data_IF_379233582546
#
_entry.id   IF_379233582546
#
_cell.length_a   1.000
_cell.length_b   1.000
_cell.length_c   1.000
_cell.angle_alpha   90.00
_cell.angle_beta   90.00
_cell.angle_gamma   90.00
#
_symmetry.space_group_name_H-M   'P 1'
#
loop_
_entity.id
_entity.type
_entity.pdbx_description
1 polymer ?
#
# COMPACT_ATOMS: atom_id res chain seq x y z
N UNK A 1 -10.14 6.68 2.41
CA UNK A 1 -11.31 5.50 1.86
C UNK A 1 -11.99 5.75 1.21
N UNK A 2 -13.51 6.76 2.02
CA UNK A 2 -14.31 7.77 1.63
C UNK A 2 -14.05 8.69 0.44
N UNK A 3 -12.56 9.24 0.41
CA UNK A 3 -12.39 10.17 -0.20
C UNK A 3 -11.93 9.91 -1.85
N UNK A 4 -11.18 8.30 -2.13
CA UNK A 4 -11.39 7.57 -3.32
C UNK A 4 -12.59 7.68 -4.05
N UNK A 5 -13.71 7.15 -2.61
CA UNK A 5 -15.11 6.65 -3.10
C UNK A 5 -16.18 7.97 -4.16
N UNK A 6 -15.41 9.05 -3.20
CA UNK A 6 -15.92 10.23 -3.85
C UNK A 6 -15.36 10.48 -5.26
N UNK A 7 -13.88 10.81 -5.48
CA UNK A 7 -13.03 10.51 -6.70
C UNK A 7 -13.65 9.72 -7.52
N UNK A 8 -14.12 8.48 -7.67
CA UNK A 8 -14.45 7.19 -8.43
C UNK A 8 -16.13 7.63 -8.92
N UNK A 9 -16.53 8.25 -8.38
CA UNK A 9 -17.66 8.64 -8.96
C UNK A 9 -17.60 10.15 -9.89
N UNK A 10 -16.56 11.14 -9.00
CA UNK A 10 -16.50 12.00 -10.63
C UNK A 10 -15.82 11.47 -11.60
N UNK A 11 -14.85 10.14 -12.00
CA UNK A 11 -14.25 9.89 -12.70
C UNK A 11 -15.56 9.45 -13.58
N UNK A 12 -16.42 8.13 -12.68
CA UNK A 12 -17.56 7.62 -13.41
C UNK A 12 -18.17 8.13 -14.27
N UNK A 13 -19.11 9.73 -13.34
CA UNK A 13 -20.05 10.65 -14.31
C UNK A 13 -19.48 11.20 -15.54
N UNK A 14 -18.04 11.32 -15.66
CA UNK A 14 -16.95 12.28 -16.79
C UNK A 14 -16.93 10.73 -17.61
N UNK A 15 -17.26 9.20 -17.86
CA UNK A 15 -16.69 8.81 -18.10
C UNK A 15 -15.31 8.36 -18.27
N UNK A 16 -14.47 8.69 -17.35
CA UNK A 16 -13.27 8.64 -17.93
C UNK A 16 -12.71 7.41 -18.11
N UNK A 17 -11.84 7.14 -18.99
CA UNK A 17 -10.85 5.58 -19.42
C UNK A 17 -9.61 5.75 -19.87
N UNK A 18 -8.59 4.86 -19.61
CA UNK A 18 -7.60 5.00 -20.20
C UNK A 18 -7.96 3.57 -20.92
N UNK A 19 -7.38 3.98 -22.63
CA UNK A 19 -7.86 3.23 -23.77
C UNK A 19 -9.51 2.94 -23.47
N UNK A 20 -9.80 1.60 -23.35
CA UNK A 20 -11.07 1.18 -22.93
C UNK A 20 -11.31 0.97 -21.76
N UNK A 21 -10.52 0.90 -21.02
CA UNK A 21 -11.23 0.35 -19.56
C UNK A 21 -10.96 1.60 -18.36
N UNK A 22 -12.28 1.77 -17.46
CA UNK A 22 -12.73 3.09 -16.55
C UNK A 22 -11.41 3.22 -15.78
N UNK A 23 -11.27 4.41 -15.48
CA UNK A 23 -10.49 4.88 -14.14
C UNK A 23 -11.19 4.58 -12.94
N UNK A 24 -10.58 3.97 -12.33
CA UNK A 24 -11.06 3.62 -11.04
C UNK A 24 -10.10 3.01 -10.02
N UNK A 25 -9.88 4.06 -8.97
CA UNK A 25 -9.40 3.56 -7.79
C UNK A 25 -9.96 2.26 -6.72
N UNK A 26 -8.78 1.24 -6.74
CA UNK A 26 -9.83 0.03 -5.95
C UNK A 26 -9.71 0.89 -4.54
N UNK A 27 -11.43 0.75 -3.77
CA UNK A 27 -11.46 0.88 -2.60
C UNK A 27 -11.80 0.04 -1.49
N UNK A 28 -11.86 -0.31 -0.56
CA UNK A 28 -11.94 -1.09 0.37
C UNK A 28 -12.74 -0.68 2.34
N UNK A 29 -13.14 -1.51 2.99
CA UNK A 29 -13.22 -1.46 4.24
C UNK A 29 -12.55 -1.00 5.02
N UNK A 30 -12.60 0.05 5.96
CA UNK A 30 -11.74 0.11 6.78
C UNK A 30 -12.90 0.67 8.03
N UNK A 31 -12.34 0.22 9.25
CA UNK A 31 -13.39 -0.18 10.02
C UNK A 31 -12.83 0.21 11.62
N UNK A 32 -12.76 1.65 12.39
CA UNK A 32 -11.84 1.78 13.58
C UNK A 32 -12.60 1.72 14.35
N UNK A 33 -12.63 0.52 14.95
CA UNK A 33 -12.65 -0.08 16.53
C UNK A 33 -12.32 1.25 17.94
N UNK A 34 -10.93 1.44 17.98
CA UNK A 34 -10.28 2.72 18.65
C UNK A 34 -9.42 3.31 17.96
N UNK A 35 -8.65 4.15 18.64
CA UNK A 35 -7.78 4.82 18.15
C UNK A 35 -6.79 4.02 17.49
N UNK A 36 -6.21 2.85 18.60
CA UNK A 36 -5.36 1.70 18.07
C UNK A 36 -5.35 0.15 17.74
N UNK A 37 -7.04 0.12 17.51
CA UNK A 37 -7.41 -0.92 16.76
C UNK A 37 -8.68 -0.74 15.65
N UNK A 38 -8.54 -1.63 14.70
CA UNK A 38 -9.45 -1.48 13.86
C UNK A 38 -9.22 -2.87 12.70
N UNK A 39 -10.47 -3.13 11.89
CA UNK A 39 -10.69 -3.78 10.84
C UNK A 39 -10.01 -3.31 9.54
N UNK A 40 -9.41 -3.64 8.55
CA UNK A 40 -9.20 -3.41 6.77
C UNK A 40 -9.47 -4.73 6.45
N UNK A 41 -10.48 -4.74 5.72
CA UNK A 41 -11.00 -5.58 4.45
C UNK A 41 -9.99 -5.82 3.95
N UNK A 42 -9.97 -7.00 3.63
CA UNK A 42 -8.96 -7.91 2.98
C UNK A 42 -9.32 -8.27 1.38
N UNK A 43 -8.48 -7.44 0.58
CA UNK A 43 -8.58 -7.48 -0.86
C UNK A 43 -8.16 -8.80 -1.13
N UNK A 44 -9.13 -9.70 -1.39
CA UNK A 44 -8.76 -11.09 -2.58
C UNK A 44 -7.96 -11.30 -3.77
N UNK A 45 -7.19 -12.12 -3.56
CA UNK A 45 -6.47 -11.97 -4.77
C UNK A 45 -5.42 -10.71 -5.59
N UNK A 46 -4.87 -10.22 -4.35
CA UNK A 46 -3.78 -9.24 -3.98
C UNK A 46 -2.58 -9.50 -3.25
N UNK A 47 -1.36 -8.98 -4.25
CA UNK A 47 -0.37 -9.47 -3.56
C UNK A 47 0.48 -7.88 -3.53
N UNK A 48 1.65 -7.58 -2.27
CA UNK A 48 2.42 -6.61 -2.57
C UNK A 48 3.29 -6.73 -3.89
N UNK A 49 3.66 -5.54 -4.33
CA UNK A 49 4.73 -6.09 -5.20
C UNK A 49 5.94 -5.87 -4.54
N UNK A 50 6.49 -6.58 -3.11
CA UNK A 50 7.63 -6.75 -2.62
C UNK A 50 7.73 -8.32 -2.76
N UNK A 51 6.61 -9.27 -2.55
CA UNK A 51 6.04 -10.48 -2.65
C UNK A 51 5.91 -11.02 -4.07
N UNK A 52 6.08 -10.11 -4.94
CA UNK A 52 6.20 -10.47 -6.46
C UNK A 52 7.34 -10.86 -6.80
N UNK A 53 8.65 -10.38 -5.59
CA UNK A 53 10.20 -10.54 -6.00
C UNK A 53 10.73 -11.42 -5.39
N UNK A 54 9.57 -12.38 -4.29
CA UNK A 54 10.42 -13.49 -3.77
C UNK A 54 10.41 -14.59 -4.59
N UNK A 55 11.52 -15.19 -4.20
CA UNK A 55 12.13 -16.36 -4.72
C UNK A 55 12.34 -15.81 -6.53
N UNK A 56 12.47 -14.52 -6.82
CA UNK A 56 12.76 -14.04 -8.33
C UNK A 56 14.22 -13.53 -8.31
N UNK A 57 15.34 -13.72 -9.19
CA UNK A 57 16.66 -12.78 -9.17
C UNK A 57 16.30 -11.53 -9.05
N UNK A 58 17.25 -11.07 -8.53
CA UNK A 58 17.36 -9.45 -8.38
C UNK A 58 17.27 -8.70 -10.01
N UNK A 59 18.17 -9.17 -11.06
CA UNK A 59 18.16 -8.75 -12.60
C UNK A 59 16.68 -8.88 -13.16
N UNK A 60 15.69 -10.13 -12.26
CA UNK A 60 14.84 -10.30 -12.95
C UNK A 60 13.87 -9.60 -12.25
N UNK A 61 13.23 -9.11 -11.48
CA UNK A 61 12.74 -8.38 -10.51
C UNK A 61 12.15 -7.66 -11.51
N UNK A 62 12.57 -6.81 -12.80
CA UNK A 62 11.95 -5.51 -13.33
C UNK A 62 10.69 -6.34 -14.40
N UNK A 63 10.91 -8.02 -14.35
CA UNK A 63 9.77 -8.42 -14.76
C UNK A 63 8.97 -9.09 -14.53
N UNK A 64 8.68 -9.04 -13.03
CA UNK A 64 8.09 -9.30 -11.99
C UNK A 64 6.51 -8.84 -12.36
N UNK A 65 6.07 -7.71 -12.28
CA UNK A 65 4.62 -7.52 -12.94
C UNK A 65 4.56 -7.86 -14.33
N UNK A 66 4.58 -7.94 -15.04
CA UNK A 66 4.21 -8.30 -16.70
C UNK A 66 4.26 -9.97 -16.41
N UNK A 67 5.22 -10.77 -15.74
CA UNK A 67 4.83 -12.11 -15.34
C UNK A 67 4.09 -12.51 -14.60
N UNK A 68 3.54 -11.80 -13.81
CA UNK A 68 2.23 -11.72 -13.03
C UNK A 68 1.00 -11.80 -13.66
N UNK A 69 1.08 -11.04 -14.43
CA UNK A 69 -0.59 -10.89 -15.03
C UNK A 69 -0.27 -11.46 -16.43
N UNK A 70 0.77 -12.47 -16.33
CA UNK A 70 1.28 -13.10 -18.24
C UNK A 70 0.97 -12.47 -18.89
N UNK A 71 1.58 -11.39 -19.54
CA UNK A 71 1.16 -10.92 -20.43
C UNK A 71 -0.03 -10.53 -21.12
N UNK A 72 -1.43 -10.97 -19.93
CA UNK A 72 -2.50 -10.29 -20.64
C UNK A 72 -3.13 -9.22 -21.02
N UNK A 73 -2.78 -8.86 -22.37
CA UNK A 73 -3.35 -7.34 -23.10
C UNK A 73 -4.14 -6.68 -22.21
N UNK A 74 -5.42 -7.72 -22.09
CA UNK A 74 -6.80 -7.02 -20.96
C UNK A 74 -6.26 -6.64 -19.51
N UNK A 75 -5.43 -7.08 -18.89
CA UNK A 75 -4.90 -7.20 -17.62
C UNK A 75 -4.33 -5.99 -17.55
N UNK A 76 -2.99 -5.66 -18.25
CA UNK A 76 -2.37 -4.65 -18.50
C UNK A 76 -3.12 -3.41 -18.69
N UNK A 77 -4.21 -3.25 -19.54
CA UNK A 77 -5.07 -2.16 -19.93
C UNK A 77 -5.43 -1.62 -18.62
N UNK A 78 -5.96 -2.41 -17.79
CA UNK A 78 -6.93 -2.68 -16.27
C UNK A 78 -5.36 -2.21 -15.36
N UNK A 79 -4.31 -2.58 -15.75
CA UNK A 79 -3.09 -1.85 -14.71
C UNK A 79 -3.18 -0.13 -15.13
N UNK A 80 -2.84 -0.10 -16.39
CA UNK A 80 -3.02 1.51 -17.20
C UNK A 80 -4.32 2.01 -16.42
N UNK A 81 -5.22 2.23 -16.59
CA UNK A 81 -6.35 2.44 -16.04
C UNK A 81 -5.70 2.80 -14.28
N UNK A 82 -5.58 1.65 -13.91
CA UNK A 82 -5.51 1.70 -12.43
C UNK A 82 -4.60 2.30 -11.77
N UNK A 83 -3.56 2.70 -12.48
CA UNK A 83 -2.20 3.48 -12.74
C UNK A 83 -2.16 4.78 -12.59
N UNK A 84 -3.77 4.86 -13.36
CA UNK A 84 -4.03 7.02 -13.58
C UNK A 84 -4.38 7.13 -12.34
N UNK A 85 -5.79 5.99 -12.08
CA UNK A 85 -6.23 6.40 -10.62
C UNK A 85 -5.34 6.67 -9.24
N UNK A 86 -4.00 5.84 -9.49
CA UNK A 86 -2.94 5.81 -8.06
C UNK A 86 -2.39 6.93 -8.42
N UNK A 87 -2.03 7.08 -9.30
CA UNK A 87 -1.47 8.44 -9.57
C UNK A 87 -1.88 10.13 -8.96
N UNK A 88 -3.02 10.31 -9.86
CA UNK A 88 -4.21 11.05 -9.52
C UNK A 88 -4.72 11.11 -8.31
N UNK A 89 -5.21 10.24 -7.86
CA UNK A 89 -5.56 9.98 -6.16
C UNK A 89 -4.08 10.18 -4.93
N UNK A 90 -3.37 10.16 -5.16
CA UNK A 90 -2.06 10.04 -4.50
C UNK A 90 -1.50 11.52 -4.47
N UNK A 91 -1.39 12.57 -5.79
CA UNK A 91 -1.26 13.73 -6.12
C UNK A 91 -2.60 14.07 -4.61
N UNK A 92 -3.81 14.25 -5.42
CA UNK A 92 -4.62 15.22 -4.58
C UNK A 92 -4.94 14.47 -2.86
N UNK A 93 -4.56 13.28 -2.73
CA UNK A 93 -4.74 13.25 -0.90
C UNK A 93 -3.14 13.69 -0.51
N UNK A 94 -1.96 13.82 -1.15
CA UNK A 94 -0.49 14.06 -0.93
C UNK A 94 -0.04 12.72 0.10
N UNK A 95 -0.22 11.81 -0.47
CA UNK A 95 0.19 10.27 -0.16
C UNK A 95 1.42 10.14 -0.32
N UNK A 96 2.85 10.36 1.05
CA UNK A 96 3.88 9.68 0.58
C UNK A 96 3.95 8.49 0.82
N UNK A 97 5.34 8.29 1.40
CA UNK A 97 6.03 6.74 1.64
C UNK A 97 6.03 5.96 0.63
N UNK A 98 6.01 6.05 -0.88
CA UNK A 98 5.76 4.83 -1.21
C UNK A 98 6.86 3.82 -1.48
N UNK A 99 6.58 2.88 -1.27
CA UNK A 99 8.03 1.64 -1.53
C UNK A 99 6.26 0.30 -1.91
N UNK A 100 7.69 -0.60 -2.43
CA UNK A 100 7.14 -1.97 -2.73
C UNK A 100 5.97 -2.74 -1.72
N UNK A 101 5.94 -2.65 -0.99
CA UNK A 101 5.43 -3.12 0.28
C UNK A 101 3.65 -2.04 0.34
N UNK A 102 3.78 -0.85 -0.35
CA UNK A 102 2.50 -0.30 -0.06
C UNK A 102 1.46 -0.37 -1.33
N UNK A 103 2.61 -1.00 -2.63
CA UNK A 103 1.68 -1.35 -3.63
C UNK A 103 1.19 -2.83 -3.74
N UNK A 104 -0.02 -2.58 -4.15
CA UNK A 104 -0.78 -4.04 -4.28
C UNK A 104 -1.16 -4.61 -5.59
N UNK A 105 -1.00 -5.48 -6.35
CA UNK A 105 -1.14 -6.13 -7.60
C UNK A 105 -2.29 -6.92 -7.50
N UNK A 106 -3.75 -6.77 -8.14
CA UNK A 106 -4.74 -8.08 -8.20
C UNK A 106 -4.33 -8.87 -9.31
N UNK A 107 -5.03 -10.04 -8.96
CA UNK A 107 -4.45 -11.01 -10.36
C UNK A 107 -5.57 -10.40 -11.77
N UNK A 108 -6.04 -9.56 -11.67
CA UNK A 108 -7.36 -9.01 -12.51
C UNK A 108 -6.40 -8.09 -13.26
N UNK A 109 -4.95 -7.59 -12.65
CA UNK A 109 -4.48 -6.93 -13.32
C UNK A 109 -4.71 -4.97 -12.18
N UNK A 110 -5.07 -5.05 -11.84
CA UNK A 110 -5.83 -3.70 -11.24
C UNK A 110 -4.44 -3.72 -10.04
N UNK A 111 -3.87 -2.49 -10.29
CA UNK A 111 -2.75 -1.47 -9.27
C UNK A 111 -3.75 -0.85 -7.80
N UNK A 112 -3.35 -0.93 -6.67
CA UNK A 112 -3.81 -0.37 -5.69
C UNK A 112 -2.99 0.19 -5.11
N UNK A 113 -2.71 0.77 -3.73
CA UNK A 113 -1.98 1.15 -2.52
C UNK A 113 -3.09 0.89 -1.25
N UNK A 114 -1.94 0.41 -0.53
CA UNK A 114 -2.16 0.49 1.03
C UNK A 114 -1.60 1.28 1.77
N UNK A 115 -1.76 1.52 2.70
CA UNK A 115 -1.49 2.49 3.81
C UNK A 115 -1.34 3.96 3.19
N UNK A 116 -2.06 4.62 4.52
CA UNK A 116 -2.24 5.89 3.89
C UNK A 116 -1.68 6.80 5.31
N UNK A 117 -0.78 6.53 6.29
CA UNK A 117 0.01 6.95 7.44
C UNK A 117 0.31 8.21 7.09
N UNK A 118 1.09 8.84 6.04
CA UNK A 118 1.33 9.87 5.82
C UNK A 118 0.51 10.36 4.68
N UNK A 119 0.16 11.01 4.61
CA UNK A 119 -1.09 11.98 3.89
C UNK A 119 -1.08 13.50 4.22
N UNK A 120 -1.80 14.16 3.08
CA UNK A 120 -1.54 15.99 3.24
C UNK A 120 -0.47 16.32 3.15
N UNK A 121 1.16 16.08 2.80
CA UNK A 121 2.48 16.34 3.07
C UNK A 121 2.85 15.95 4.04
N UNK A 122 2.19 15.30 4.72
CA UNK A 122 3.25 14.65 5.89
C UNK A 122 4.63 13.57 5.58
N UNK A 123 5.51 13.99 5.55
CA UNK A 123 6.70 13.02 5.50
C UNK A 123 7.20 12.22 6.20
N UNK A 124 7.39 11.03 5.97
CA UNK A 124 8.55 9.81 6.53
C UNK A 124 9.79 10.27 6.50
N UNK A 125 10.37 9.91 7.49
CA UNK A 125 11.71 10.33 7.99
C UNK A 125 12.73 10.18 6.16
N UNK A 126 12.52 9.37 5.57
CA UNK A 126 13.76 8.81 4.64
C UNK A 126 11.90 8.67 3.46
N UNK A 127 11.74 9.82 2.34
CA UNK A 127 10.94 10.26 1.52
C UNK A 127 11.23 9.47 0.70
N UNK A 128 9.83 9.15 -0.18
CA UNK A 128 10.34 9.27 -2.07
C UNK A 128 9.77 10.34 -2.27
N UNK A 129 9.69 10.76 -3.58
CA UNK A 129 9.70 11.64 -4.44
C UNK A 129 7.83 11.36 -4.12
N UNK A 130 7.16 12.63 -4.55
CA UNK A 130 5.67 13.00 -3.93
C UNK A 130 4.70 12.05 -5.24
N UNK A 131 4.84 12.13 -6.59
CA UNK A 131 4.58 10.84 -7.18
C UNK A 131 5.45 9.72 -7.79
N UNK A 132 5.02 8.58 -8.10
CA UNK A 132 6.01 7.12 -8.17
C UNK A 132 5.39 6.26 -8.66
N UNK A 133 5.85 5.61 -10.07
CA UNK A 133 5.58 4.58 -10.51
C UNK A 133 7.09 3.84 -10.23
N UNK A 134 6.77 2.43 -9.78
CA UNK A 134 8.07 1.17 -9.73
C UNK A 134 8.03 1.01 -11.17
N UNK A 135 9.83 0.78 -11.64
CA UNK A 135 10.03 -0.06 -13.09
C UNK A 135 9.38 -0.78 -13.44
N UNK A 136 9.33 -2.05 -12.80
CA UNK A 136 8.30 -3.28 -12.89
C UNK A 136 7.15 -2.55 -13.51
N UNK A 137 6.24 -1.79 -13.02
CA UNK A 137 5.16 -1.84 -13.14
C UNK A 137 5.50 -0.56 -14.67
N UNK A 138 5.73 0.54 -14.68
CA UNK A 138 6.19 1.01 -16.11
C UNK A 138 7.01 0.19 -17.44
N UNK A 139 7.80 -0.80 -16.68
CA UNK A 139 7.90 -2.09 -17.98
C UNK A 139 6.97 -3.05 -18.28
N UNK A 140 5.86 -3.18 -17.44
CA UNK A 140 4.39 -4.17 -17.71
C UNK A 140 3.86 -3.08 -18.59
N UNK A 141 3.57 -2.09 -18.45
CA UNK A 141 2.74 -0.80 -19.54
C UNK A 141 3.28 -0.89 -20.55
N UNK A 142 4.38 -0.45 -20.32
CA UNK A 142 5.37 -0.37 -22.25
C UNK A 142 5.57 1.18 -22.56
N UNK A 143 5.91 1.79 -23.66
CA UNK A 143 5.79 3.24 -23.76
C UNK A 143 4.07 3.36 -24.04
N UNK A 144 3.60 2.76 -24.56
CA UNK A 144 2.09 3.05 -25.66
C UNK A 144 1.25 3.25 -24.56
N UNK A 145 1.07 1.51 -23.72
CA UNK A 145 0.44 2.47 -22.19
C UNK A 145 0.80 3.67 -21.27
N UNK A 146 1.95 3.50 -21.41
CA UNK A 146 2.15 5.12 -20.14
C UNK A 146 1.90 5.96 -20.86
N UNK A 147 1.97 5.75 -22.52
CA UNK A 147 1.63 7.61 -22.68
C UNK A 147 -0.19 8.12 -22.31
N UNK A 148 -0.81 6.85 -22.91
CA UNK A 148 -2.07 7.28 -22.46
C UNK A 148 -2.44 6.90 -20.89
N UNK A 149 -1.52 6.60 -19.81
CA UNK A 149 -1.66 6.74 -18.77
C UNK A 149 -1.45 8.18 -18.36
N UNK A 150 -0.29 8.65 -18.90
CA UNK A 150 0.20 10.06 -18.81
C UNK A 150 -1.20 11.16 -19.04
N UNK A 151 -1.41 11.04 -20.33
CA UNK A 151 -2.64 11.95 -20.73
C UNK A 151 -3.90 11.46 -20.22
N UNK A 152 -4.22 10.58 -19.90
CA UNK A 152 -5.49 10.21 -19.08
C UNK A 152 -5.13 10.88 -17.59
N UNK A 153 -3.70 10.65 -16.67
CA UNK A 153 -3.72 11.26 -16.06
C UNK A 153 -3.69 12.98 -15.50
N UNK A 154 -3.91 14.12 -16.55
CA UNK A 154 -4.29 15.15 -17.10
C UNK A 154 -5.30 15.26 -16.45
N UNK A 155 -6.19 14.78 -17.87
CA UNK A 155 -7.78 14.56 -17.49
C UNK A 155 -8.36 13.95 -16.17
N UNK A 156 -7.46 13.31 -15.49
CA UNK A 156 -8.44 12.89 -14.50
C UNK A 156 -8.35 13.96 -13.47
N UNK A 157 -7.43 14.73 -13.06
CA UNK A 157 -7.63 15.62 -12.09
C UNK A 157 -8.09 17.11 -12.95
N UNK A 158 -8.57 17.40 -14.09
CA UNK A 158 -9.22 18.24 -14.31
C UNK A 158 -10.52 17.95 -14.19
N UNK A 159 -11.31 16.64 -14.20
CA UNK A 159 -12.82 16.18 -13.60
C UNK A 159 -12.62 16.44 -11.89
N UNK A 160 -12.04 16.98 -11.14
CA UNK A 160 -11.51 16.99 -9.68
C UNK A 160 -11.35 18.64 -9.70
N UNK A 161 -10.96 19.26 -10.57
CA UNK A 161 -11.03 20.60 -10.39
C UNK A 161 -12.01 21.30 -11.11
N UNK A 162 -13.96 21.24 -10.87
CA UNK A 162 -14.67 21.97 -11.65
C UNK A 162 -14.68 23.61 -11.52
N UNK A 163 -14.25 23.94 -10.51
CA UNK A 163 -13.86 25.52 -10.02
C UNK A 163 -12.64 26.11 -10.37
N UNK A 164 -12.65 26.72 -11.45
CA UNK A 164 -11.55 27.94 -11.95
C UNK A 164 -10.43 28.00 -10.88
N UNK A 165 -11.28 28.54 -9.74
CA UNK A 165 -10.69 29.57 -8.82
C UNK A 165 -10.45 28.89 -7.42
N UNK A 166 -10.49 27.69 -7.55
CA UNK A 166 -10.15 26.68 -6.82
C UNK A 166 -8.56 25.78 -6.97
N UNK A 167 -7.95 25.30 -6.23
CA UNK A 167 -7.40 24.49 -6.15
C UNK A 167 -7.60 22.81 -6.60
N UNK A 168 -7.07 22.03 -7.56
CA UNK A 168 -7.40 20.69 -8.23
C UNK A 168 -8.11 20.16 -6.86
N UNK A 169 -8.44 19.05 -6.89
CA UNK A 169 -9.14 18.78 -5.83
C UNK A 169 -9.92 19.11 -4.48
N UNK A 170 -9.76 20.61 -4.35
CA UNK A 170 -10.72 21.53 -3.84
C UNK A 170 -12.03 20.55 -3.15
N UNK A 171 -12.55 20.34 -4.31
CA UNK A 171 -14.35 20.01 -3.87
C UNK A 171 -14.26 18.44 -3.24
N UNK A 172 -13.22 18.10 -3.89
CA UNK A 172 -12.71 16.77 -3.01
C UNK A 172 -12.46 16.23 -1.87
N UNK A 173 -11.65 17.05 -1.25
CA UNK A 173 -11.41 17.40 0.07
C UNK A 173 -12.03 18.17 0.72
N UNK A 174 -12.89 19.43 0.20
CA UNK A 174 -13.42 19.95 1.38
C UNK A 174 -15.22 19.89 1.07
N UNK A 175 -15.83 19.06 0.20
CA UNK A 175 -17.09 18.89 0.60
C UNK A 175 -17.21 17.39 1.18
N UNK A 176 -16.04 17.15 1.26
CA UNK A 176 -15.94 15.64 2.31
C UNK A 176 -15.94 16.30 4.04
N UNK A 177 -16.33 17.69 4.32
CA UNK A 177 -16.02 17.99 5.88
C UNK A 177 -17.27 18.75 6.02
N UNK A 178 -18.15 18.22 6.62
CA UNK A 178 -18.19 17.45 8.07
C UNK A 178 -19.29 16.18 8.24
N UNK A 179 -19.97 15.65 7.05
CA UNK A 179 -21.15 14.96 7.79
C UNK A 179 -20.41 13.48 7.41
N UNK A 180 -19.43 13.29 6.59
CA UNK A 180 -19.10 12.16 5.78
C UNK A 180 -18.08 11.35 6.39
N UNK A 181 -17.08 11.88 7.42
CA UNK A 181 -15.81 11.51 7.73
C UNK A 181 -15.53 12.51 9.16
N UNK A 182 -16.03 12.53 10.57
CA UNK A 182 -15.77 13.35 11.46
C UNK A 182 -15.11 13.61 11.93
N UNK A 183 -13.85 12.10 11.30
CA UNK A 183 -12.12 12.20 11.85
C UNK A 183 -11.23 13.20 10.98
N UNK A 184 -12.43 13.63 9.90
CA UNK A 184 -11.02 14.62 9.18
C UNK A 184 -11.20 15.76 9.87
N UNK A 185 -12.16 15.71 10.80
CA UNK A 185 -12.43 17.15 11.15
C UNK A 185 -11.26 17.33 12.13
N UNK A 186 -10.10 16.84 12.43
CA UNK A 186 -8.88 17.16 12.98
C UNK A 186 -7.98 17.51 12.02
N UNK A 187 -7.61 17.21 11.13
CA UNK A 187 -7.04 17.09 9.82
C UNK A 187 -6.83 18.52 8.90
N UNK A 188 -8.15 19.19 9.40
CA UNK A 188 -8.83 20.68 7.82
C UNK A 188 -7.61 21.34 7.90
N UNK A 189 -6.85 21.86 8.56
CA UNK A 189 -5.75 22.71 8.73
C UNK A 189 -4.78 22.14 7.81
N UNK A 190 -4.46 21.04 7.84
CA UNK A 190 -3.78 20.47 6.88
C UNK A 190 -4.13 20.04 5.51
N UNK A 191 -5.22 19.97 5.45
CA UNK A 191 -5.84 19.54 4.30
C UNK A 191 -6.00 21.02 3.58
N UNK A 192 -6.48 21.88 4.42
CA UNK A 192 -6.43 22.94 3.66
C UNK A 192 -4.91 23.89 2.78
N UNK A 193 -3.96 23.67 3.89
CA UNK A 193 -2.39 24.31 3.60
C UNK A 193 -2.41 23.25 2.48
N UNK A 194 -2.03 21.95 2.13
CA UNK A 194 -1.60 21.12 1.22
C UNK A 194 -2.58 21.43 -0.03
N UNK A 195 -3.64 21.48 -0.09
CA UNK A 195 -4.75 22.01 -1.22
C UNK A 195 -4.05 23.42 -2.14
N UNK A 196 -3.86 24.03 -0.99
CA UNK A 196 -3.23 25.50 -1.59
C UNK A 196 -1.90 25.09 -2.45
N UNK A 197 -1.10 24.07 -2.06
CA UNK A 197 0.21 23.71 -3.01
C UNK A 197 -0.03 23.17 -4.28
N UNK A 198 -1.01 22.50 -4.27
CA UNK A 198 -1.57 21.88 -5.29
C UNK A 198 -1.80 22.31 -7.05
N UNK A 199 -1.06 22.29 -7.66
CA UNK A 199 -1.33 22.81 -8.91
C UNK A 199 -1.22 21.93 -10.43
N UNK A 200 -1.99 22.44 -11.65
CA UNK A 200 -2.12 21.11 -12.25
C UNK A 200 -0.63 21.28 -13.27
N UNK A 201 0.02 22.45 -13.32
CA UNK A 201 1.48 22.10 -13.85
C UNK A 201 2.13 21.13 -12.87
N UNK A 202 2.54 21.48 -11.74
CA UNK A 202 3.37 20.41 -10.98
C UNK A 202 3.05 19.26 -10.65
N UNK A 203 1.73 18.55 -10.88
CA UNK A 203 1.35 17.44 -11.01
C UNK A 203 1.78 16.67 -12.00
N UNK A 204 1.70 18.10 -13.72
CA UNK A 204 2.19 17.00 -14.95
C UNK A 204 3.70 16.72 -14.95
N UNK A 205 4.09 17.54 -14.71
CA UNK A 205 5.68 17.72 -14.03
C UNK A 205 5.92 15.67 -13.49
N UNK A 206 5.18 15.99 -12.19
CA UNK A 206 5.32 14.60 -11.66
C UNK A 206 4.70 13.47 -12.06
N UNK A 207 4.11 13.36 -13.30
CA UNK A 207 3.56 12.28 -13.58
C UNK A 207 4.67 11.56 -14.65
N UNK A 208 5.00 12.76 -15.56
CA UNK A 208 5.61 12.45 -16.62
C UNK A 208 7.41 12.19 -15.93
N UNK A 209 7.36 12.56 -14.72
CA UNK A 209 9.16 12.16 -14.24
C UNK A 209 8.97 11.05 -13.24
N UNK A 210 7.37 10.42 -13.29
CA UNK A 210 7.00 9.52 -12.01
C UNK A 210 8.19 7.93 -11.97
N UNK A 211 8.42 7.60 -13.24
CA UNK A 211 9.42 6.04 -13.60
C UNK A 211 10.64 6.63 -13.50
N UNK A 212 11.36 8.12 -13.49
CA UNK A 212 12.71 8.61 -13.39
C UNK A 212 13.44 8.50 -11.93
N UNK A 213 12.59 8.13 -10.96
CA UNK A 213 12.93 7.83 -10.03
C UNK A 213 13.69 6.50 -9.75
N UNK A 214 14.31 5.57 -10.40
CA UNK A 214 14.55 4.11 -10.32
C UNK A 214 15.85 3.63 -9.30
N UNK A 215 16.80 4.67 -9.57
CA UNK A 215 18.02 5.08 -8.56
C UNK A 215 18.06 5.30 -7.13
N UNK A 216 17.57 6.30 -7.08
CA UNK A 216 17.57 6.73 -5.71
C UNK A 216 16.30 5.71 -5.02
N UNK A 217 15.38 5.32 -5.76
CA UNK A 217 14.59 3.76 -5.08
C UNK A 217 15.33 2.92 -4.71
N UNK A 218 16.02 2.25 -5.58
CA UNK A 218 16.82 1.11 -5.50
C UNK A 218 17.80 1.31 -4.02
N UNK A 219 18.43 2.56 -3.96
CA UNK A 219 18.92 2.82 -2.88
C UNK A 219 18.10 2.66 -1.93
N UNK A 220 17.00 3.69 -1.69
CA UNK A 220 15.86 3.32 -0.12
C UNK A 220 15.35 2.09 -0.16
N UNK A 221 15.38 1.39 -1.15
CA UNK A 221 14.30 0.07 -0.71
C UNK A 221 15.38 -1.33 0.09
N UNK A 222 16.58 -0.88 -0.86
CA UNK A 222 18.17 -1.88 -0.08
C UNK A 222 18.17 -1.06 1.33
N UNK A 223 18.30 0.08 1.38
CA UNK A 223 18.83 0.73 2.84
C UNK A 223 17.37 0.05 3.79
N UNK A 224 16.65 0.49 3.47
CA UNK A 224 14.94 -0.24 4.27
C UNK A 224 15.00 -1.70 4.32
N UNK A 225 15.11 -2.79 3.48
CA UNK A 225 15.92 -4.10 3.48
C UNK A 225 16.94 -4.42 4.65
N UNK A 226 18.01 -3.32 4.72
CA UNK A 226 19.40 -3.32 5.69
C UNK A 226 19.24 -3.41 7.17
N UNK A 227 18.09 -1.54 7.15
CA UNK A 227 17.37 -1.81 8.61
C UNK A 227 16.79 -2.90 9.13
N UNK A 228 15.55 -3.77 8.17
CA UNK A 228 15.08 -4.82 8.58
C UNK A 228 15.22 -6.12 9.02
N UNK A 229 17.06 -6.05 8.69
CA UNK A 229 17.54 -7.56 8.57
C UNK A 229 18.17 -6.69 10.29
N UNK A 230 19.07 -5.29 10.66
CA UNK A 230 19.66 -5.24 11.74
C UNK A 230 18.43 -5.06 12.75
N UNK A 231 17.48 -4.78 12.53
CA UNK A 231 16.74 -4.30 13.75
C UNK A 231 15.48 -6.10 13.99
N UNK A 232 15.90 -6.82 13.15
CA UNK A 232 15.41 -8.73 12.75
C UNK A 232 16.56 -9.56 13.75
N UNK A 233 17.80 -8.92 13.84
CA UNK A 233 18.77 -9.38 14.39
C UNK A 233 18.31 -9.04 15.96
N UNK A 234 18.38 -7.72 16.13
CA UNK A 234 17.71 -7.04 17.39
C UNK A 234 16.60 -7.65 17.97
N UNK A 235 15.50 -7.75 17.12
CA UNK A 235 14.12 -8.74 18.11
C UNK A 235 14.92 -10.25 18.31
N UNK A 236 15.32 -10.50 18.03
CA UNK A 236 16.09 -12.35 17.69
C UNK A 236 16.95 -11.89 19.41
N UNK A 237 17.56 -11.32 19.52
CA UNK A 237 18.76 -11.06 20.81
C UNK A 237 17.89 -10.52 21.89
N UNK A 238 17.38 -9.32 21.53
CA UNK A 238 16.10 -9.33 23.19
C UNK A 238 15.05 -10.25 23.29
N UNK A 239 15.01 -10.89 21.71
CA UNK A 239 14.27 -12.37 22.72
C UNK A 239 14.94 -13.49 23.28
N UNK A 240 16.24 -13.64 22.69
CA UNK A 240 17.59 -14.41 23.53
C UNK A 240 17.96 -13.90 25.07
N UNK A 241 17.46 -12.71 25.48
CA UNK A 241 18.19 -12.39 26.27
C UNK A 241 16.78 -12.40 27.80
N UNK A 242 15.49 -12.63 27.24
CA UNK A 242 14.28 -12.31 28.17
C UNK A 242 14.07 -13.80 28.39
N UNK A 243 14.64 -14.86 28.46
CA UNK A 243 14.69 -16.40 28.39
C UNK A 243 15.68 -16.62 30.12
N UNK A 244 16.26 -15.88 30.50
CA UNK A 244 17.68 -16.24 31.02
C UNK A 244 17.41 -15.20 32.72
N UNK A 245 16.86 -14.36 32.76
CA UNK A 245 16.55 -13.10 34.12
C UNK A 245 15.88 -13.77 34.46
N UNK A 246 15.56 -15.07 35.70
CA UNK A 246 14.79 -14.82 36.89
C UNK A 246 15.28 -13.66 37.98
N UNK A 247 14.74 -12.84 37.99
CA UNK A 247 15.67 -11.72 39.38
C UNK A 247 15.63 -11.91 40.30
N UNK A 248 14.85 -12.84 40.97
CA UNK A 248 14.62 -13.51 42.41
C UNK A 248 15.02 -15.05 42.76
N UNK A 249 16.42 -15.49 42.11
CA UNK A 249 17.31 -16.59 42.71
C UNK A 249 17.45 -16.37 44.20
N UNK A 250 16.16 -16.93 45.16
CA UNK A 250 17.08 -16.99 46.93
C UNK A 250 16.26 -18.56 46.88
N UNK A 251 18.03 -19.43 46.97
CA UNK A 251 18.05 -20.75 48.06
C UNK A 251 16.50 -21.43 48.12
N UNK A 252 16.72 -23.03 47.64
CA UNK A 252 17.25 -23.82 48.11
C UNK A 252 17.65 -25.24 47.44
N UNK A 253 18.91 -25.68 47.58
CA UNK A 253 19.57 -26.90 47.24
C UNK A 253 18.48 -27.76 46.93
N UNK A 254 18.67 -28.84 45.48
CA UNK A 254 18.94 -30.65 45.59
C UNK A 254 19.03 -30.73 44.01
N UNK A 255 20.10 -31.26 44.07
CA UNK A 255 20.00 -31.99 42.66
C UNK A 255 19.77 -33.62 43.31
N UNK A 256 19.19 -34.52 42.81
CA UNK A 256 19.17 -34.99 41.06
C UNK A 256 18.11 -35.59 40.48
N UNK A 257 18.13 -36.78 39.24
CA UNK A 257 18.84 -36.84 38.28
C UNK A 257 17.71 -37.16 36.73
N UNK A 258 19.06 -37.14 35.90
CA UNK A 258 18.60 -37.21 34.70
C UNK A 258 17.95 -39.10 34.08
N UNK A 259 17.01 -38.35 32.61
CA UNK A 259 16.88 -39.37 32.05
C UNK A 259 15.44 -39.96 31.99
N UNK A 260 14.57 -40.51 30.79
CA UNK A 260 15.56 -40.27 29.08
C UNK A 260 14.40 -39.89 27.94
N UNK A 261 15.14 -39.69 26.69
CA UNK A 261 14.68 -39.63 25.93
C UNK A 261 13.22 -40.79 25.21
N UNK A 262 12.33 -40.46 24.53
CA UNK A 262 11.16 -41.02 24.25
C UNK A 262 10.81 -40.14 22.45
N UNK A 263 11.49 -40.73 21.55
CA UNK A 263 10.79 -39.95 20.27
C UNK A 263 9.43 -40.73 19.75
N UNK A 264 8.50 -40.33 19.64
CA UNK A 264 7.29 -41.17 19.16
C UNK A 264 6.96 -40.45 17.64
N UNK A 265 7.43 -41.01 16.44
CA UNK A 265 6.90 -41.28 15.67
C UNK A 265 5.66 -41.46 15.00
N UNK A 266 4.59 -40.51 14.79
CA UNK A 266 3.62 -41.27 13.94
C UNK A 266 4.02 -40.77 12.63
N UNK A 267 3.14 -41.58 12.12
CA UNK A 267 3.14 -42.12 10.04
C UNK A 267 1.83 -41.54 10.05
N UNK A 268 1.78 -40.81 8.85
CA UNK A 268 0.30 -40.63 8.30
C UNK A 268 -0.53 -41.68 7.86
N UNK A 269 -2.04 -41.43 7.25
CA UNK A 269 -2.87 -41.52 6.17
C UNK A 269 -4.25 -42.39 6.82
N UNK A 270 -5.19 -42.12 5.90
CA UNK A 270 -5.39 -40.86 4.85
C UNK A 270 -6.80 -40.48 5.17
N UNK A 271 -7.45 -39.04 4.30
CA UNK A 271 -8.34 -38.72 4.29
C UNK A 271 -9.61 -39.05 3.68
N UNK A 272 -10.76 -38.12 4.04
CA UNK A 272 -11.81 -38.84 3.04
C UNK A 272 -12.23 -37.63 2.56
N UNK A 273 -12.89 -37.44 1.38
CA UNK A 273 -13.51 -36.10 0.57
C UNK A 273 -15.16 -36.31 1.49
N UNK A 274 -15.87 -34.72 0.85
CA UNK A 274 -16.72 -34.35 0.39
C UNK A 274 -17.10 -33.03 1.04
N UNK A 275 -17.51 -32.24 -0.60
CA UNK A 275 -17.85 -30.72 -0.46
C UNK A 275 -18.80 -30.25 0.41
N UNK A 276 -18.51 -29.08 1.21
CA UNK A 276 -19.64 -28.36 0.99
C UNK A 276 -19.56 -26.49 1.39
N UNK A 277 -18.77 -25.64 0.96
CA UNK A 277 -20.09 -24.50 0.76
C UNK A 277 -20.15 -23.46 2.26
N UNK A 278 -18.90 -23.47 2.74
CA UNK A 278 -19.06 -22.24 3.93
C UNK A 278 -18.09 -21.01 3.82
N UNK A 279 -18.27 -20.09 3.37
CA UNK A 279 -17.86 -18.21 3.82
C UNK A 279 -17.45 -18.22 4.93
N UNK A 280 -15.89 -18.21 4.72
CA UNK A 280 -15.17 -18.09 6.17
C UNK A 280 -14.20 -16.49 5.46
N UNK A 281 -14.63 -15.35 5.31
CA UNK A 281 -13.94 -14.23 5.20
C UNK A 281 -13.14 -14.32 6.47
N UNK A 282 -11.48 -14.28 6.24
CA UNK A 282 -10.51 -14.04 7.16
C UNK A 282 -10.38 -13.21 7.42
N UNK A 283 -10.54 -12.81 8.41
CA UNK A 283 -10.37 -11.20 9.12
C UNK A 283 -8.96 -11.23 10.21
N UNK A 284 -7.95 -10.11 9.38
CA UNK A 284 -6.50 -10.35 10.06
C UNK A 284 -6.40 -9.09 11.08
N UNK A 285 -6.15 -9.08 12.01
CA UNK A 285 -6.06 -8.45 12.64
C UNK A 285 -4.79 -7.19 13.06
N UNK A 286 -4.44 -6.10 12.15
CA UNK A 286 -3.30 -5.33 12.64
C UNK A 286 -3.51 -4.10 13.66
N UNK A 287 -2.51 -4.30 14.59
CA UNK A 287 -1.66 -3.66 16.12
C UNK A 287 -0.73 -2.88 15.31
N UNK A 288 -0.68 -1.76 15.21
CA UNK A 288 0.39 -0.67 15.14
C UNK A 288 1.04 -0.51 16.48
N UNK A 289 2.27 -0.65 16.27
CA UNK A 289 3.47 -0.45 17.08
C UNK A 289 4.06 1.15 17.50
N UNK A 290 3.62 1.79 16.60
CA UNK A 290 4.25 3.02 16.48
C UNK A 290 3.56 4.11 16.76
N UNK A 291 2.40 4.61 17.90
CA UNK A 291 2.03 5.44 18.72
C UNK A 291 2.76 5.62 19.69
N UNK A 292 3.98 6.02 20.45
CA UNK A 292 4.05 6.35 21.54
C UNK A 292 4.15 7.26 21.57
N UNK A 293 2.97 7.99 22.95
CA UNK A 293 2.77 9.09 23.64
C UNK A 293 3.58 10.33 23.52
N UNK A 294 3.53 11.58 22.82
CA UNK A 294 3.76 12.78 23.61
C UNK A 294 2.56 13.37 23.83
N UNK A 295 2.21 13.47 25.39
CA UNK A 295 1.34 14.50 26.19
C UNK A 295 0.94 15.73 25.48
#
# INVERSE_FOLDING_TARGET
>A
MAALRYVNRCWRKSHLCVGQEPVQAITFGIFPLSSTLGFVEVVSESRTLRELSEGVPFNERQWRVLRALNQDARKLDRLAASVCAYLTSSYILGIRDGHDDNLMLRRDGRLFRVDFGFAFGRTPEIDAPGLFVPNAVFLALGEARWQQVVASCKAALHVLGTDREKPPGWECLVKMQPVTVPELKCLLPEVHDYTKSLSYSSFEDQVERACDWTLQRAAKNTLREALRYVTAEQEVEDNAWLGVLDPFGLLTADTPPAAPVTAVTLQASPAPSVDANRRRGFMTVYSNPKIGKKV
#
